data_IF_944323252761
#
_entry.id   IF_944323252761
#
_cell.length_a   1.000
_cell.length_b   1.000
_cell.length_c   1.000
_cell.angle_alpha   90.00
_cell.angle_beta   90.00
_cell.angle_gamma   90.00
#
_symmetry.space_group_name_H-M   'P 1'
#
loop_
_entity.id
_entity.type
_entity.pdbx_description
1 polymer ?
#
# COMPACT_ATOMS: atom_id res chain seq x y z
N UNK A 1 19.43 -16.78 11.43
CA UNK A 1 18.22 -15.86 10.71
C UNK A 1 17.69 -16.85 9.55
N UNK A 2 16.76 -18.14 10.74
CA UNK A 2 15.81 -18.37 9.49
C UNK A 2 14.82 -17.75 9.15
N UNK A 3 15.40 -16.94 7.76
CA UNK A 3 13.87 -16.29 7.13
C UNK A 3 13.14 -16.91 6.58
N UNK A 4 12.10 -17.20 7.46
CA UNK A 4 10.83 -17.72 7.46
C UNK A 4 10.37 -17.40 5.78
N UNK A 5 10.69 -18.94 4.86
CA UNK A 5 10.40 -18.85 3.54
C UNK A 5 9.06 -17.62 3.09
N UNK A 6 7.22 -17.97 4.28
CA UNK A 6 6.51 -17.32 4.04
C UNK A 6 6.41 -16.01 4.62
N UNK A 7 7.31 -15.00 5.28
CA UNK A 7 7.36 -13.99 5.92
C UNK A 7 8.17 -13.58 4.44
N UNK A 8 9.49 -13.67 3.49
CA UNK A 8 9.68 -13.24 2.64
C UNK A 8 8.52 -12.85 1.75
N UNK A 9 7.25 -14.22 1.59
CA UNK A 9 6.66 -14.30 0.26
C UNK A 9 5.58 -12.70 0.79
N UNK A 10 4.95 -13.26 2.15
CA UNK A 10 4.44 -11.71 2.61
C UNK A 10 4.81 -10.40 2.74
N UNK A 11 6.60 -10.23 3.12
CA UNK A 11 7.15 -9.07 2.74
C UNK A 11 7.10 -8.54 1.29
N UNK A 12 7.00 -9.44 0.47
CA UNK A 12 6.68 -9.21 -0.81
C UNK A 12 5.44 -8.74 -1.65
N UNK A 13 4.88 -9.21 -1.25
CA UNK A 13 3.42 -9.56 -1.49
C UNK A 13 2.52 -7.91 -1.10
N UNK A 14 3.54 -7.51 0.37
CA UNK A 14 2.63 -6.31 0.69
C UNK A 14 3.50 -5.13 -0.14
N UNK A 15 4.93 -5.65 -0.38
CA UNK A 15 5.26 -4.23 -1.16
C UNK A 15 5.19 -3.89 -2.44
N UNK A 16 4.46 -5.09 -3.22
CA UNK A 16 3.59 -5.18 -4.16
C UNK A 16 2.63 -4.11 -3.96
N UNK A 17 1.62 -4.69 -2.86
CA UNK A 17 0.62 -4.07 -3.04
C UNK A 17 0.68 -2.20 -2.35
N UNK A 18 1.59 -2.26 -1.58
CA UNK A 18 1.99 -0.63 -1.35
C UNK A 18 1.94 0.06 -2.66
N UNK A 19 2.78 -0.78 -3.83
CA UNK A 19 2.72 0.31 -5.12
C UNK A 19 1.50 0.60 -5.24
N UNK A 20 0.65 -0.66 -5.67
CA UNK A 20 -0.25 -0.40 -6.51
C UNK A 20 -1.24 0.82 -5.30
N UNK A 21 -1.39 1.03 -4.28
CA UNK A 21 -1.76 2.35 -3.38
C UNK A 21 -1.26 3.17 -3.82
N UNK A 22 -0.32 3.70 -4.18
CA UNK A 22 1.09 4.47 -4.26
C UNK A 22 0.18 4.56 -5.99
N UNK A 23 -0.16 3.97 -6.94
CA UNK A 23 -0.44 3.93 -8.20
C UNK A 23 -1.71 4.66 -8.40
N UNK A 24 -2.62 4.11 -7.40
CA UNK A 24 -3.92 4.62 -7.32
C UNK A 24 -4.27 5.80 -6.54
N UNK A 25 -3.29 6.38 -5.72
CA UNK A 25 -3.35 7.81 -5.75
C UNK A 25 -3.21 8.62 -6.86
N UNK A 26 -1.86 8.60 -8.02
CA UNK A 26 -1.72 9.27 -9.04
C UNK A 26 -3.15 9.03 -10.16
N UNK A 27 -3.65 7.75 -9.94
CA UNK A 27 -4.45 7.47 -11.15
C UNK A 27 -6.09 8.34 -10.55
N UNK A 28 -6.48 7.69 -9.40
CA UNK A 28 -8.16 8.34 -9.22
C UNK A 28 -8.57 9.59 -8.81
N UNK A 29 -7.54 10.70 -8.68
CA UNK A 29 -7.46 12.14 -8.81
C UNK A 29 -7.99 12.32 -10.64
N UNK A 30 -7.23 11.89 -11.52
CA UNK A 30 -7.49 12.19 -12.39
C UNK A 30 -8.36 11.66 -13.47
N UNK A 31 -8.73 10.06 -13.32
CA UNK A 31 -9.66 9.13 -13.96
C UNK A 31 -11.26 9.11 -13.06
N UNK A 32 -11.29 9.67 -11.68
CA UNK A 32 -12.40 9.64 -10.99
C UNK A 32 -13.55 10.54 -11.40
N UNK A 33 -14.73 10.23 -11.53
CA UNK A 33 -16.15 10.82 -11.75
C UNK A 33 -16.74 11.79 -9.92
N UNK A 34 -15.48 10.95 -8.97
CA UNK A 34 -16.18 11.53 -7.77
C UNK A 34 -16.22 12.81 -7.31
N UNK A 35 -16.78 13.24 -6.19
CA UNK A 35 -16.64 14.21 -6.01
C UNK A 35 -15.74 14.94 -5.18
N UNK A 36 -14.97 16.61 -5.25
CA UNK A 36 -13.76 17.04 -4.62
C UNK A 36 -13.36 16.40 -2.82
N UNK A 37 -14.74 16.04 -2.20
CA UNK A 37 -14.65 15.86 -1.02
C UNK A 37 -14.03 14.14 -0.90
N UNK A 38 -15.08 13.01 -1.77
CA UNK A 38 -14.68 11.68 -1.86
C UNK A 38 -13.51 11.64 -2.19
N UNK A 39 -12.66 12.52 -3.35
CA UNK A 39 -11.63 12.44 -4.09
C UNK A 39 -10.52 12.18 -2.78
N UNK A 40 -11.03 13.40 -2.41
CA UNK A 40 -9.59 13.65 -1.12
C UNK A 40 -10.04 12.12 0.26
N UNK A 41 -10.79 12.34 0.51
CA UNK A 41 -10.75 10.85 1.50
C UNK A 41 -10.17 9.31 1.19
N UNK A 42 -10.37 9.32 -0.66
CA UNK A 42 -9.99 7.79 -0.78
C UNK A 42 -8.40 8.23 -0.99
N UNK A 43 -8.32 9.54 -1.35
CA UNK A 43 -6.35 9.59 -1.59
C UNK A 43 -5.71 9.51 -0.21
N UNK A 44 -6.11 10.12 1.06
CA UNK A 44 -5.72 9.45 2.22
C UNK A 44 -5.85 8.21 2.46
N UNK A 45 -6.74 7.47 2.26
CA UNK A 45 -6.97 6.01 2.74
C UNK A 45 -6.04 5.46 2.00
N UNK A 46 -5.89 5.60 0.49
CA UNK A 46 -4.88 4.68 0.02
C UNK A 46 -3.43 5.39 0.42
N UNK A 47 -3.19 6.42 0.96
CA UNK A 47 -2.00 6.76 1.17
C UNK A 47 -1.88 6.20 2.50
N UNK A 48 -2.39 5.84 3.20
CA UNK A 48 -2.35 5.17 5.18
C UNK A 48 -2.37 3.73 4.53
N UNK A 49 -3.40 3.47 4.16
CA UNK A 49 -2.89 1.83 3.47
C UNK A 49 -1.32 1.39 2.89
N UNK A 50 -1.09 2.37 1.78
CA UNK A 50 0.02 2.61 1.69
C UNK A 50 1.28 2.21 2.41
N UNK A 51 0.84 3.04 3.29
CA UNK A 51 2.20 2.96 4.51
C UNK A 51 1.80 1.91 5.62
N UNK A 52 0.60 1.64 6.02
CA UNK A 52 0.51 0.20 6.44
C UNK A 52 1.36 -1.32 5.90
N UNK A 53 1.26 -1.23 4.81
CA UNK A 53 1.69 -2.20 4.06
C UNK A 53 3.26 -2.35 3.74
N UNK A 54 3.85 -0.86 3.51
CA UNK A 54 5.41 -0.55 4.01
C UNK A 54 5.79 -0.87 5.32
N UNK A 55 5.19 -0.89 6.29
CA UNK A 55 5.22 -1.21 7.51
C UNK A 55 5.50 -2.70 8.13
N UNK A 56 4.67 -2.77 7.53
CA UNK A 56 4.09 -4.90 7.91
C UNK A 56 5.06 -5.35 7.02
N UNK A 57 5.20 -5.05 5.78
CA UNK A 57 6.78 -5.36 4.81
C UNK A 57 7.96 -5.37 5.80
N UNK A 58 8.55 -4.25 6.36
CA UNK A 58 9.75 -4.00 6.59
C UNK A 58 9.34 -5.25 7.94
N UNK A 59 8.47 -5.26 8.81
CA UNK A 59 8.32 -5.71 9.82
C UNK A 59 8.68 -7.41 9.71
N UNK A 60 8.32 -8.02 8.63
CA UNK A 60 8.21 -9.28 8.24
C UNK A 60 9.47 -9.56 7.56
N UNK A 61 10.44 -8.81 6.56
CA UNK A 61 11.76 -8.91 5.81
C UNK A 61 12.82 -8.78 7.54
N UNK A 62 12.37 -8.38 8.76
CA UNK A 62 13.37 -8.40 10.09
C UNK A 62 13.36 -9.07 10.48
N UNK A 63 12.21 -10.22 11.00
CA UNK A 63 11.78 -11.27 11.29
C UNK A 63 12.60 -12.58 10.61
#
# INVERSE_FOLDING_TARGET
MTNNIWFLIASDLLINLAAGWLGAVLIVPNFSSKNKRQKLVVLTMDIVFAIFCILGAYKFRSL
#
